data_IF_986866903026
#
_entry.id   IF_986866903026
#
_cell.length_a   1.000
_cell.length_b   1.000
_cell.length_c   1.000
_cell.angle_alpha   90.00
_cell.angle_beta   90.00
_cell.angle_gamma   90.00
#
_symmetry.space_group_name_H-M   'P 1'
#
loop_
_entity.id
_entity.type
_entity.pdbx_description
1 polymer ?
#
# COMPACT_ATOMS: atom_id res chain seq x y z
N UNK A 1 -16.01 -12.25 8.15
CA UNK A 1 -15.15 -11.93 9.31
C UNK A 1 -13.98 -11.91 8.81
N UNK A 2 -12.58 -10.92 8.88
CA UNK A 2 -11.63 -11.27 8.72
C UNK A 2 -10.85 -12.14 9.41
N UNK A 3 -9.27 -12.11 9.64
CA UNK A 3 -8.23 -12.58 10.79
C UNK A 3 -8.50 -11.69 11.71
N UNK A 4 -8.59 -10.84 11.89
CA UNK A 4 -8.66 -9.45 13.13
C UNK A 4 -10.33 -8.64 12.90
N UNK A 5 -10.85 -8.00 13.82
CA UNK A 5 -11.63 -6.69 13.49
C UNK A 5 -11.21 -5.27 12.88
N UNK A 6 -11.74 -4.55 12.44
CA UNK A 6 -11.63 -3.35 12.30
C UNK A 6 -10.79 -2.56 12.85
N UNK A 7 -11.85 -2.50 14.02
CA UNK A 7 -11.39 -1.78 15.52
C UNK A 7 -10.02 -2.58 16.31
N UNK A 8 -9.92 -3.80 16.04
CA UNK A 8 -8.74 -3.92 16.76
C UNK A 8 -7.59 -3.58 16.35
N UNK A 9 -7.51 -3.69 14.38
CA UNK A 9 -6.24 -3.15 13.44
C UNK A 9 -6.35 -2.00 13.82
N UNK A 10 -6.92 -1.13 14.06
CA UNK A 10 -7.11 0.32 14.61
C UNK A 10 -6.00 0.31 15.63
N UNK A 11 -6.44 -0.26 16.62
CA UNK A 11 -5.52 -0.07 17.99
C UNK A 11 -4.03 -0.80 17.55
N UNK A 12 -4.23 -1.18 17.01
CA UNK A 12 -2.61 -2.21 15.98
C UNK A 12 -1.76 -0.97 16.00
N UNK A 13 -2.09 -0.46 15.03
CA UNK A 13 -1.42 0.57 14.16
C UNK A 13 -1.28 2.14 15.33
N UNK A 14 -2.31 2.34 16.17
CA UNK A 14 -2.40 3.55 17.30
C UNK A 14 -0.95 2.73 17.82
N UNK A 15 -0.99 1.58 18.65
CA UNK A 15 -0.07 1.06 19.14
C UNK A 15 1.67 1.31 18.89
N UNK A 16 1.50 0.71 17.09
CA UNK A 16 2.77 0.67 16.36
C UNK A 16 3.29 2.37 16.42
N UNK A 17 2.38 3.63 16.47
CA UNK A 17 2.40 4.97 16.20
C UNK A 17 3.02 5.46 17.27
N UNK A 18 2.23 4.94 18.76
CA UNK A 18 2.55 5.18 19.85
C UNK A 18 4.42 4.57 19.90
N UNK A 19 4.67 3.27 19.69
CA UNK A 19 5.76 2.66 20.19
C UNK A 19 7.15 3.84 19.32
N UNK A 20 6.72 3.89 17.80
CA UNK A 20 7.40 4.89 16.75
C UNK A 20 6.80 5.78 16.20
N UNK A 21 7.14 6.95 16.83
CA UNK A 21 6.65 8.05 16.53
C UNK A 21 6.93 8.85 14.98
N UNK A 22 5.68 8.89 14.20
CA UNK A 22 6.27 9.26 12.98
C UNK A 22 6.97 8.44 12.13
N UNK A 23 6.98 7.12 11.97
CA UNK A 23 7.42 6.09 11.48
C UNK A 23 6.57 5.23 11.12
N UNK A 24 5.42 4.97 11.28
CA UNK A 24 4.19 4.07 10.90
C UNK A 24 3.89 4.39 9.40
N UNK A 25 3.43 3.48 8.75
CA UNK A 25 2.60 3.71 7.57
C UNK A 25 1.33 2.65 7.69
N UNK A 26 -0.18 2.71 7.67
CA UNK A 26 -0.99 1.92 7.40
C UNK A 26 -1.14 1.93 6.32
N UNK A 27 -0.74 0.79 5.89
CA UNK A 27 -0.67 0.11 4.43
C UNK A 27 -1.90 -1.04 4.17
N UNK A 28 -3.07 -0.61 3.93
CA UNK A 28 -4.14 -2.08 3.94
C UNK A 28 -4.98 -1.50 2.56
N UNK A 29 -5.64 -2.79 2.45
CA UNK A 29 -5.88 -3.30 1.29
C UNK A 29 -7.64 -4.16 1.68
N UNK A 30 -8.12 -4.39 0.10
CA UNK A 30 -9.39 -5.44 0.49
C UNK A 30 -8.95 -6.43 0.78
N UNK A 31 -7.80 -7.09 0.18
CA UNK A 31 -7.64 -8.64 0.09
C UNK A 31 -8.19 -9.02 -1.50
N UNK A 32 -6.83 -9.94 -2.13
CA UNK A 32 -7.84 -10.74 -3.31
C UNK A 32 -7.61 -11.64 -3.35
N UNK A 33 -7.79 -12.99 -4.73
CA UNK A 33 -7.60 -13.74 -4.76
C UNK A 33 -6.56 -14.53 -4.03
N UNK A 34 -5.41 -14.19 -4.27
CA UNK A 34 -4.12 -14.42 -3.54
C UNK A 34 -4.29 -14.78 -1.98
N UNK A 35 -4.96 -13.83 -1.51
CA UNK A 35 -5.38 -14.56 0.46
C UNK A 35 -6.30 -15.42 0.09
N UNK A 36 -6.97 -15.92 -0.66
CA UNK A 36 -7.91 -17.08 -0.86
C UNK A 36 -7.50 -17.93 0.41
N UNK A 37 -6.60 -19.05 -0.45
CA UNK A 37 -5.89 -20.06 -0.01
C UNK A 37 -5.14 -20.13 1.84
N UNK A 38 -4.72 -18.65 1.96
CA UNK A 38 -4.18 -18.39 3.37
C UNK A 38 -6.27 -18.40 3.91
N UNK A 39 -7.19 -17.79 4.02
CA UNK A 39 -8.38 -17.36 4.01
C UNK A 39 -8.80 -18.85 4.76
N UNK A 40 -9.11 -20.04 3.35
CA UNK A 40 -9.57 -20.78 3.70
C UNK A 40 -8.64 -22.08 5.11
N UNK A 41 -7.45 -21.78 4.61
CA UNK A 41 -6.44 -22.35 6.08
C UNK A 41 -6.85 -22.00 7.58
N UNK A 42 -7.51 -20.57 7.70
CA UNK A 42 -8.05 -20.30 8.32
C UNK A 42 -9.18 -20.20 8.94
N UNK A 43 -9.88 -21.03 8.15
CA UNK A 43 -11.50 -21.08 8.07
C UNK A 43 -12.34 -19.87 7.63
N UNK A 44 -11.80 -18.76 6.94
CA UNK A 44 -12.11 -17.67 7.59
C UNK A 44 -12.96 -17.46 6.00
N UNK A 45 -14.46 -16.80 6.09
CA UNK A 45 -15.06 -16.73 4.65
C UNK A 45 -15.15 -15.34 4.04
N UNK A 46 -14.34 -15.68 2.75
CA UNK A 46 -14.60 -14.17 2.05
C UNK A 46 -15.34 -13.37 2.11
N UNK A 47 -15.36 -12.01 2.76
CA UNK A 47 -16.47 -11.51 2.94
C UNK A 47 -17.02 -10.80 1.42
N UNK A 48 -18.35 -10.04 1.42
CA UNK A 48 -18.65 -9.51 -0.18
C UNK A 48 -17.72 -8.48 -0.18
N UNK A 49 -17.28 -7.65 -1.63
CA UNK A 49 -16.38 -6.79 -1.57
C UNK A 49 -16.88 -5.58 -1.31
N UNK A 50 -17.90 -5.17 -1.08
CA UNK A 50 -18.56 -4.71 -0.43
C UNK A 50 -18.47 -4.20 0.71
N UNK A 51 -18.69 -5.06 1.35
CA UNK A 51 -18.33 -5.52 2.98
C UNK A 51 -16.81 -4.92 3.46
N UNK A 52 -16.14 -5.65 2.64
CA UNK A 52 -14.13 -5.52 2.69
C UNK A 52 -14.02 -4.17 2.10
N UNK A 53 -14.56 -3.27 1.30
CA UNK A 53 -14.07 -2.33 0.97
C UNK A 53 -14.54 -1.03 2.16
N UNK A 54 -15.99 -1.26 3.22
CA UNK A 54 -16.48 -0.27 3.51
C UNK A 54 -15.46 -0.40 4.77
N UNK A 55 -14.80 -1.64 5.22
CA UNK A 55 -14.00 -1.70 6.25
C UNK A 55 -12.96 -1.45 6.24
N UNK A 56 -11.96 -1.48 4.98
CA UNK A 56 -11.56 -0.61 3.97
C UNK A 56 -11.33 0.75 4.23
N UNK A 57 -12.56 1.65 4.34
CA UNK A 57 -12.78 3.20 4.76
C UNK A 57 -12.98 3.41 5.62
N UNK A 58 -13.51 2.74 6.09
CA UNK A 58 -13.50 2.94 8.65
C UNK A 58 -12.17 2.58 8.91
N UNK A 59 -11.68 2.19 8.79
CA UNK A 59 -9.73 2.09 9.07
C UNK A 59 -8.83 3.31 8.68
N UNK A 60 -9.12 3.20 7.54
CA UNK A 60 -8.66 4.49 6.64
C UNK A 60 -8.89 5.92 7.28
N UNK A 61 -10.47 5.97 7.58
CA UNK A 61 -10.47 7.52 8.11
C UNK A 61 -9.98 7.77 9.79
N UNK A 62 -10.11 6.67 10.36
CA UNK A 62 -10.07 6.42 11.93
C UNK A 62 -8.36 6.66 11.99
N UNK A 63 -7.79 6.61 10.86
CA UNK A 63 -5.54 6.09 11.14
C UNK A 63 -5.14 7.36 10.02
N UNK A 64 -6.26 8.05 9.30
CA UNK A 64 -5.58 9.25 8.38
C UNK A 64 -5.22 10.45 8.95
N UNK A 65 -6.10 10.88 10.33
CA UNK A 65 -5.59 12.03 11.31
C UNK A 65 -4.07 12.23 12.00
N UNK A 66 -3.50 10.66 12.06
CA UNK A 66 -2.56 10.66 13.25
C UNK A 66 -1.10 9.82 11.96
N UNK A 67 -1.20 9.42 11.10
CA UNK A 67 -0.57 8.55 9.89
C UNK A 67 -0.72 8.46 9.01
N UNK A 68 0.21 8.30 7.56
CA UNK A 68 0.11 8.22 6.34
C UNK A 68 -0.16 6.89 6.06
N UNK A 69 -1.56 6.89 5.34
CA UNK A 69 -2.28 5.60 4.95
C UNK A 69 -2.15 5.52 4.01
N UNK A 70 -1.75 4.02 3.37
CA UNK A 70 -2.32 3.57 1.91
C UNK A 70 -2.99 2.88 1.17
N UNK A 71 -3.41 3.01 0.62
CA UNK A 71 -4.75 1.82 0.06
C UNK A 71 -4.39 1.15 -1.22
N UNK A 72 -4.16 -0.14 -1.28
CA UNK A 72 -3.97 -1.31 -2.38
C UNK A 72 -5.12 -0.52 -3.41
N UNK A 73 -4.35 -0.29 -4.48
CA UNK A 73 -4.88 -0.26 -5.96
C UNK A 73 -4.55 -0.97 -6.76
N UNK A 74 -6.31 -0.98 -7.56
CA UNK A 74 -6.39 -1.51 -8.82
C UNK A 74 -8.21 -1.43 -9.27
N UNK A 75 -9.20 -1.73 -8.12
CA UNK A 75 -10.08 -1.73 -8.66
C UNK A 75 -10.71 0.33 -8.14
N UNK A 76 -11.38 0.60 -9.98
CA UNK A 76 -12.04 1.80 -9.47
C UNK A 76 -13.31 2.32 -8.08
N UNK A 77 -13.30 1.26 -7.55
CA UNK A 77 -14.51 1.63 -6.14
C UNK A 77 -13.31 1.67 -5.19
N UNK A 78 -12.15 0.66 -5.01
CA UNK A 78 -11.48 0.82 -4.35
C UNK A 78 -10.52 2.11 -3.99
N UNK A 79 -9.98 2.92 -5.38
CA UNK A 79 -9.33 3.88 -5.49
C UNK A 79 -10.09 5.14 -5.42
N UNK A 80 -12.02 4.63 -5.47
CA UNK A 80 -12.14 6.12 -4.83
C UNK A 80 -12.50 6.43 -3.46
N UNK A 81 -12.36 5.09 -2.70
CA UNK A 81 -11.85 5.50 -1.45
C UNK A 81 -10.73 5.95 -1.18
N UNK A 82 -9.39 5.68 -1.66
CA UNK A 82 -8.78 6.63 -1.52
C UNK A 82 -8.49 7.85 -1.87
N UNK A 83 -9.26 8.56 -2.74
CA UNK A 83 -10.03 9.62 -2.94
C UNK A 83 -10.42 10.30 -1.71
N UNK A 84 -11.38 9.43 -1.84
CA UNK A 84 -12.46 10.59 -0.29
C UNK A 84 -11.60 10.37 1.08
N UNK A 85 -11.18 9.67 1.25
CA UNK A 85 -10.54 9.45 2.87
C UNK A 85 -9.02 10.13 2.72
N UNK A 86 -8.44 10.86 1.74
CA UNK A 86 -6.94 11.50 1.54
C UNK A 86 -5.65 10.39 1.30
N UNK A 87 -6.03 8.81 1.01
CA UNK A 87 -4.82 8.70 1.25
C UNK A 87 -4.03 8.14 -0.09
N UNK A 88 -3.04 7.50 -0.20
CA UNK A 88 -1.71 7.09 -1.12
C UNK A 88 -2.47 5.96 -1.51
N UNK A 89 -2.62 5.81 -3.26
CA UNK A 89 -3.01 4.87 -3.39
C UNK A 89 -1.38 4.07 -3.70
N UNK A 90 -1.55 2.82 -3.79
CA UNK A 90 -0.60 1.42 -3.96
C UNK A 90 -0.26 0.68 -4.68
N UNK A 91 0.36 0.72 -6.13
CA UNK A 91 0.11 -0.29 -6.75
C UNK A 91 1.30 -1.51 -6.73
N UNK A 92 0.51 -2.68 -7.30
CA UNK A 92 1.64 -3.39 -7.21
C UNK A 92 2.00 -3.92 -8.81
N UNK A 93 3.23 -3.77 -9.46
CA UNK A 93 3.65 -3.69 -10.75
C UNK A 93 3.00 -3.03 -11.82
N UNK A 94 2.57 -2.25 -11.77
CA UNK A 94 1.88 -1.57 -12.53
C UNK A 94 2.02 0.36 -12.29
N UNK A 95 2.27 1.03 -13.44
CA UNK A 95 1.94 2.52 -13.38
C UNK A 95 0.85 2.89 -13.71
N UNK A 96 0.24 3.90 -12.87
CA UNK A 96 -0.76 4.32 -13.66
C UNK A 96 -0.92 5.40 -14.75
N UNK A 97 -1.53 5.16 -15.25
CA UNK A 97 -1.50 6.22 -16.71
C UNK A 97 -1.90 7.64 -16.41
N UNK A 98 -2.61 8.00 -15.49
CA UNK A 98 -3.39 9.18 -15.25
C UNK A 98 -4.04 8.90 -13.75
N UNK A 99 -2.81 8.73 -12.33
CA UNK A 99 -3.69 8.51 -10.86
C UNK A 99 -4.37 10.13 -10.74
N UNK A 100 -5.18 9.71 -10.24
CA UNK A 100 -6.16 10.64 -9.18
C UNK A 100 -5.79 10.99 -7.86
N UNK A 101 -5.12 11.42 -7.69
CA UNK A 101 -3.81 11.81 -6.49
C UNK A 101 -2.61 10.80 -5.87
N UNK A 102 -1.96 10.93 -4.95
CA UNK A 102 -0.82 10.41 -4.85
C UNK A 102 -0.79 8.94 -4.60
N UNK A 103 0.36 8.25 -5.45
CA UNK A 103 0.56 7.49 -5.47
C UNK A 103 2.27 7.12 -5.32
N UNK A 104 2.22 5.65 -4.92
CA UNK A 104 3.43 4.60 -4.98
C UNK A 104 3.55 3.46 -5.46
N UNK A 105 4.39 2.81 -5.42
CA UNK A 105 5.13 1.18 -6.56
C UNK A 105 5.50 0.43 -5.97
N UNK A 106 4.72 -0.94 -5.86
CA UNK A 106 5.85 -1.82 -5.06
C UNK A 106 5.66 -3.14 -6.01
N UNK A 107 6.60 -3.33 -6.31
CA UNK A 107 7.11 -4.97 -6.82
C UNK A 107 8.23 -5.84 -6.97
N UNK A 108 8.37 -6.50 -7.88
CA UNK A 108 9.83 -7.02 -8.26
C UNK A 108 10.46 -5.91 -9.20
N UNK A 109 12.16 -6.12 -8.83
CA UNK A 109 13.13 -5.09 -9.31
C UNK A 109 13.07 -5.96 -10.97
N UNK A 110 13.21 -5.26 -11.70
CA UNK A 110 13.93 -5.86 -13.74
C UNK A 110 15.42 -6.05 -13.53
N UNK A 111 15.56 -6.15 -14.15
CA UNK A 111 17.16 -6.70 -14.36
C UNK A 111 17.93 -5.05 -14.91
N UNK A 112 16.94 -4.51 -15.41
CA UNK A 112 17.53 -2.87 -15.87
C UNK A 112 17.12 -1.93 -14.77
N UNK A 113 17.12 -2.38 -13.50
CA UNK A 113 16.42 -1.54 -12.05
C UNK A 113 16.81 -0.45 -11.95
N UNK A 114 17.62 0.59 -12.12
CA UNK A 114 18.07 2.15 -12.69
C UNK A 114 16.83 2.60 -13.60
N UNK A 115 17.07 1.58 -15.14
CA UNK A 115 15.95 2.64 -15.74
C UNK A 115 14.50 2.17 -14.98
N UNK A 116 13.84 1.21 -14.21
CA UNK A 116 13.41 1.13 -13.57
C UNK A 116 12.71 2.02 -12.71
N UNK A 117 13.61 2.61 -11.92
CA UNK A 117 13.37 3.70 -11.14
C UNK A 117 13.27 4.81 -11.73
N UNK A 118 14.27 5.21 -12.88
CA UNK A 118 14.08 7.03 -13.55
C UNK A 118 12.30 6.46 -14.25
N UNK A 119 11.59 5.51 -14.82
CA UNK A 119 10.64 5.52 -15.00
C UNK A 119 9.84 6.34 -13.93
N UNK A 120 9.94 5.28 -12.74
CA UNK A 120 9.09 5.47 -11.91
C UNK A 120 9.38 6.69 -11.28
N UNK A 121 10.32 7.25 -11.41
CA UNK A 121 10.40 8.37 -10.42
C UNK A 121 9.57 9.56 -11.87
N UNK A 122 10.09 9.45 -12.91
CA UNK A 122 9.49 10.43 -13.97
C UNK A 122 7.87 10.36 -14.24
N UNK A 123 7.42 9.53 -13.56
CA UNK A 123 6.07 8.90 -13.27
C UNK A 123 5.26 9.09 -12.08
N UNK A 124 6.02 10.22 -11.31
CA UNK A 124 5.52 11.03 -10.15
C UNK A 124 5.68 10.06 -9.34
N UNK A 125 6.05 8.71 -9.29
CA UNK A 125 5.66 7.60 -7.90
C UNK A 125 6.08 8.54 -6.81
N UNK A 126 5.75 8.52 -5.52
CA UNK A 126 6.08 9.14 -4.15
C UNK A 126 7.27 8.06 -3.52
N UNK A 127 6.98 7.12 -3.81
CA UNK A 127 8.21 5.72 -3.45
C UNK A 127 7.54 4.47 -4.42
N UNK A 128 9.05 3.79 -4.08
CA UNK A 128 9.39 2.79 -5.25
C UNK A 128 10.03 1.71 -3.83
N UNK A 129 9.11 0.83 -4.03
CA UNK A 129 9.16 -0.73 -2.85
C UNK A 129 9.41 -1.87 -3.52
N UNK A 130 10.58 -2.42 -2.89
CA UNK A 130 10.35 -3.56 -4.33
C UNK A 130 10.74 -4.59 -3.07
N UNK A 131 10.36 -5.69 -3.69
CA UNK A 131 10.85 -7.28 -2.81
C UNK A 131 12.06 -7.42 -2.37
N UNK A 132 12.21 -8.55 -1.26
CA UNK A 132 13.68 -8.51 -0.49
C UNK A 132 14.59 -8.71 -1.67
N UNK A 133 14.24 -9.49 -3.16
CA UNK A 133 15.14 -9.90 -3.51
C UNK A 133 16.35 -8.77 -4.52
N UNK A 134 15.98 -7.42 -4.57
CA UNK A 134 16.47 -6.23 -4.96
C UNK A 134 17.99 -6.15 -4.34
N UNK A 135 18.61 -5.79 -5.81
CA UNK A 135 19.96 -5.10 -5.37
C UNK A 135 20.47 -3.86 -4.15
N UNK A 136 20.01 -3.96 -3.06
CA UNK A 136 20.00 -2.57 -2.35
C UNK A 136 21.28 -1.93 -2.47
N UNK A 137 22.41 -2.14 -2.73
CA UNK A 137 23.39 -1.38 -2.97
C UNK A 137 23.37 -0.70 -4.21
N UNK A 138 22.94 -1.14 -5.51
CA UNK A 138 22.28 -0.54 -6.42
C UNK A 138 21.39 0.47 -6.22
N UNK A 139 20.41 0.14 -5.70
CA UNK A 139 19.15 1.54 -5.24
C UNK A 139 20.08 2.60 -4.49
N UNK A 140 21.36 1.95 -3.30
CA UNK A 140 21.84 3.00 -3.27
C UNK A 140 22.44 4.19 -3.81
N UNK A 141 23.03 3.17 -4.85
CA UNK A 141 24.11 4.32 -6.10
C UNK A 141 22.82 4.75 -7.05
N UNK A 142 22.08 4.23 -7.41
CA UNK A 142 21.05 5.22 -8.21
C UNK A 142 20.29 6.73 -7.20
N UNK A 143 20.39 6.52 -5.98
CA UNK A 143 19.78 7.48 -5.01
C UNK A 143 20.85 8.40 -4.81
N UNK A 144 22.58 8.15 -4.94
CA UNK A 144 23.41 9.26 -4.86
C UNK A 144 23.67 9.78 -6.12
N UNK A 145 23.01 9.21 -7.36
CA UNK A 145 23.65 9.13 -8.32
C UNK A 145 21.94 11.03 -9.03
N UNK A 146 21.13 10.50 -8.09
CA UNK A 146 20.32 11.57 -8.40
C UNK A 146 19.33 12.73 -7.23
N UNK A 147 20.36 12.45 -5.97
CA UNK A 147 20.31 13.53 -4.85
C UNK A 147 21.28 14.47 -5.05
N UNK A 148 20.77 15.88 -4.39
CA UNK A 148 21.78 16.45 -4.14
C UNK A 148 22.51 15.91 -3.18
#
# INVERSE_FOLDING_TARGET
MGLTSADHLIECFRSLELAAPGRVIAAIGTGDKLSAAENDAYGISMQPVAERQAMVEHVANALSGTMPVWIGAGAPATNAIAQRVGATLNYWQKTPESPTGPWNWAGNPRDDLEVQLDELAAAGSTWAIFAPNVDVPRLGRWRRSHGE
#
